data_IF_043454300097
#
_entry.id   IF_043454300097
#
_cell.length_a   1.000
_cell.length_b   1.000
_cell.length_c   1.000
_cell.angle_alpha   90.00
_cell.angle_beta   90.00
_cell.angle_gamma   90.00
#
_symmetry.space_group_name_H-M   'P 1'
#
loop_
_entity.id
_entity.type
_entity.pdbx_description
1 polymer ?
#
# COMPACT_ATOMS: atom_id res chain seq x y z
N UNK A 1 -42.70 5.00 9.73
CA UNK A 1 -41.98 4.81 8.43
C UNK A 1 -41.10 5.31 8.25
N UNK A 2 -40.82 6.63 8.67
CA UNK A 2 -39.59 7.69 8.53
C UNK A 2 -38.18 7.37 8.89
N UNK A 3 -38.30 7.31 10.43
CA UNK A 3 -36.89 7.30 10.71
C UNK A 3 -35.95 5.56 10.41
N UNK A 4 -37.05 4.26 9.47
CA UNK A 4 -36.06 3.33 8.77
C UNK A 4 -35.68 4.21 7.44
N UNK A 5 -36.17 4.78 6.73
CA UNK A 5 -35.95 5.43 5.94
C UNK A 5 -34.57 6.07 5.65
N UNK A 6 -34.73 7.20 6.73
CA UNK A 6 -33.62 7.80 7.52
C UNK A 6 -32.57 7.19 7.75
N UNK A 7 -32.21 6.31 8.82
CA UNK A 7 -31.03 5.48 8.53
C UNK A 7 -30.59 4.15 7.35
N UNK A 8 -31.79 4.31 6.73
CA UNK A 8 -30.53 3.25 5.54
C UNK A 8 -30.28 4.39 4.48
N UNK A 9 -30.92 5.89 3.84
CA UNK A 9 -29.98 6.83 3.37
C UNK A 9 -29.38 7.19 3.87
N UNK A 10 -29.25 7.31 5.56
CA UNK A 10 -27.54 7.51 6.05
C UNK A 10 -26.73 6.28 5.59
N UNK A 11 -27.16 5.19 6.24
CA UNK A 11 -25.97 3.68 5.91
C UNK A 11 -25.78 4.13 4.26
N UNK A 12 -26.62 4.56 3.18
CA UNK A 12 -26.22 4.42 1.98
C UNK A 12 -25.40 6.00 1.50
N UNK A 13 -25.36 6.89 2.21
CA UNK A 13 -24.47 8.13 2.13
C UNK A 13 -23.18 7.86 2.79
N UNK A 14 -22.46 7.17 3.87
CA UNK A 14 -21.77 6.50 4.32
C UNK A 14 -20.82 6.49 3.36
N UNK A 15 -20.68 5.50 2.09
CA UNK A 15 -19.82 4.66 1.18
C UNK A 15 -19.38 6.06 0.46
N UNK A 16 -20.61 6.48 0.17
CA UNK A 16 -20.18 7.74 -1.14
C UNK A 16 -19.51 9.02 -0.46
N UNK A 17 -20.10 9.77 0.22
CA UNK A 17 -19.18 10.22 1.55
C UNK A 17 -17.46 9.92 1.69
N UNK A 18 -17.24 8.86 2.35
CA UNK A 18 -16.03 8.15 2.52
C UNK A 18 -15.53 8.46 1.31
N UNK A 19 -16.04 7.73 -0.03
CA UNK A 19 -15.52 7.55 -1.23
C UNK A 19 -15.05 8.89 -2.21
N UNK A 20 -16.04 10.30 -1.91
CA UNK A 20 -15.75 11.61 -2.07
C UNK A 20 -14.15 12.28 -0.81
N UNK A 21 -14.18 11.78 0.21
CA UNK A 21 -13.46 12.16 1.15
C UNK A 21 -12.19 11.40 0.76
N UNK A 22 -11.99 10.44 0.43
CA UNK A 22 -10.75 9.99 -0.27
C UNK A 22 -10.02 10.12 -1.50
N UNK A 23 -11.18 10.69 -2.19
CA UNK A 23 -10.52 11.23 -3.84
C UNK A 23 -9.92 12.23 -3.19
N UNK A 24 -10.92 13.34 -2.35
CA UNK A 24 -10.47 14.58 -2.09
C UNK A 24 -8.89 14.79 -1.54
N UNK A 25 -8.81 13.32 -0.97
CA UNK A 25 -7.22 13.52 0.18
C UNK A 25 -6.46 13.00 -0.86
N UNK A 26 -6.59 12.27 -2.10
CA UNK A 26 -5.70 11.82 -2.58
C UNK A 26 -5.29 12.71 -3.76
N UNK A 27 -6.17 13.65 -4.38
CA UNK A 27 -5.73 15.03 -4.81
C UNK A 27 -4.74 16.16 -4.19
N UNK A 28 -5.01 16.41 -3.05
CA UNK A 28 -4.39 16.90 -2.09
C UNK A 28 -2.82 16.37 -2.02
N UNK A 29 -2.49 14.85 -1.66
CA UNK A 29 -1.43 14.25 -1.54
C UNK A 29 -0.50 14.60 -2.99
N UNK A 30 -1.45 14.56 -4.34
CA UNK A 30 -1.35 14.85 -5.74
C UNK A 30 -0.57 16.40 -5.69
N UNK A 31 -1.30 17.51 -4.78
CA UNK A 31 -0.32 18.77 -5.03
C UNK A 31 0.40 18.72 -4.18
N UNK A 32 0.47 18.26 -2.46
CA UNK A 32 1.54 18.65 -1.34
C UNK A 32 2.34 17.67 -1.46
N UNK A 33 2.27 16.45 -2.45
CA UNK A 33 3.70 15.50 -2.43
C UNK A 33 5.09 16.35 -2.94
N UNK A 34 4.82 17.32 -3.59
CA UNK A 34 6.31 17.88 -4.33
C UNK A 34 6.82 18.61 -3.11
N UNK A 35 6.11 19.32 -2.37
CA UNK A 35 6.19 20.09 -1.34
C UNK A 35 7.09 19.49 -0.48
N UNK A 36 6.06 18.71 -0.34
CA UNK A 36 6.85 17.35 1.27
C UNK A 36 8.46 17.36 0.71
N UNK A 37 9.57 17.30 2.12
CA UNK A 37 10.98 17.48 2.04
C UNK A 37 10.86 15.90 2.35
N UNK A 38 11.77 15.05 1.14
CA UNK A 38 12.08 13.71 1.63
C UNK A 38 13.26 13.20 2.79
N UNK A 39 12.70 13.00 3.88
CA UNK A 39 13.69 12.49 5.37
C UNK A 39 14.38 11.12 4.83
N UNK A 40 15.69 11.53 4.93
CA UNK A 40 16.71 9.67 4.59
C UNK A 40 16.57 9.01 5.79
N UNK A 41 15.94 9.20 6.61
CA UNK A 41 16.15 8.69 7.88
C UNK A 41 14.57 8.00 7.97
N UNK A 42 13.27 8.54 7.28
CA UNK A 42 12.25 7.65 7.33
C UNK A 42 11.83 6.26 6.55
N UNK A 43 11.48 5.54 7.41
CA UNK A 43 11.29 4.59 6.54
C UNK A 43 9.43 3.85 6.86
N UNK A 44 8.71 3.71 6.08
CA UNK A 44 7.11 3.77 5.77
C UNK A 44 7.20 1.96 5.33
N UNK A 45 6.54 1.57 6.66
CA UNK A 45 6.06 0.24 6.35
C UNK A 45 4.92 -0.08 6.06
N UNK A 46 4.10 -1.23 5.72
CA UNK A 46 2.84 -1.53 5.34
C UNK A 46 2.96 -3.27 5.08
N UNK A 47 1.88 -3.76 5.33
CA UNK A 47 1.67 -5.36 5.36
C UNK A 47 0.23 -5.46 4.89
N UNK A 48 0.00 -5.85 3.18
CA UNK A 48 -1.81 -6.29 3.14
C UNK A 48 -2.30 -4.99 3.51
N UNK A 49 -2.46 -3.65 2.49
CA UNK A 49 -3.16 -2.81 2.81
C UNK A 49 -3.76 -2.15 4.39
N UNK A 50 -2.63 -2.51 5.20
CA UNK A 50 -2.41 -2.28 7.00
C UNK A 50 -3.02 -3.11 7.83
N UNK A 51 -3.34 -4.61 7.30
CA UNK A 51 -3.88 -5.59 8.21
C UNK A 51 -3.69 -5.50 9.77
N UNK A 52 -2.08 -5.44 9.56
CA UNK A 52 -1.69 -5.38 11.02
C UNK A 52 -0.15 -5.49 10.77
N UNK A 53 0.65 -5.84 12.06
CA UNK A 53 1.89 -5.99 11.96
C UNK A 53 2.63 -7.31 11.74
N UNK A 54 2.87 -7.97 10.38
CA UNK A 54 3.15 -9.14 10.60
C UNK A 54 3.85 -9.25 9.04
N UNK A 55 3.91 -10.53 8.35
CA UNK A 55 4.78 -10.76 6.83
C UNK A 55 6.24 -10.49 7.29
N UNK A 56 6.69 -10.24 5.77
CA UNK A 56 7.75 -9.86 5.80
C UNK A 56 8.63 -8.02 6.29
N UNK A 57 7.47 -7.41 5.99
CA UNK A 57 7.78 -5.85 6.39
C UNK A 57 8.13 -5.93 8.42
N UNK A 58 7.32 -6.73 8.81
CA UNK A 58 7.68 -6.86 10.11
C UNK A 58 8.83 -7.49 10.63
N UNK A 59 9.03 -8.96 9.90
CA UNK A 59 10.65 -9.10 10.20
C UNK A 59 11.46 -7.87 9.75
N UNK A 60 11.93 -7.35 8.82
CA UNK A 60 12.79 -6.59 8.19
C UNK A 60 12.93 -5.39 9.41
N UNK A 61 11.50 -4.79 9.85
CA UNK A 61 11.62 -3.82 10.97
C UNK A 61 12.28 -4.37 11.86
N UNK A 62 11.61 -5.77 12.91
CA UNK A 62 12.52 -6.50 13.93
C UNK A 62 14.14 -5.79 13.59
N UNK A 63 14.30 -6.17 12.74
CA UNK A 63 16.18 -6.78 12.59
C UNK A 63 16.03 -4.83 12.41
N UNK A 64 15.88 -3.96 11.51
CA UNK A 64 16.49 -2.46 11.39
C UNK A 64 16.30 -1.83 13.00
N UNK A 65 15.28 -2.33 13.65
CA UNK A 65 14.90 -1.57 14.85
C UNK A 65 15.96 -2.20 16.11
N UNK A 66 16.67 -3.49 16.29
CA UNK A 66 18.01 -3.78 16.51
C UNK A 66 18.62 -3.41 16.28
N UNK A 67 19.33 -3.04 15.51
CA UNK A 67 20.48 -2.36 15.07
C UNK A 67 21.07 -1.24 15.07
N UNK A 68 22.07 -1.01 16.51
CA UNK A 68 22.63 0.02 16.12
C UNK A 68 23.00 1.32 15.13
N UNK A 69 23.27 0.79 13.72
CA UNK A 69 23.16 1.45 12.65
C UNK A 69 22.10 2.02 12.09
N UNK A 70 20.52 1.59 12.74
CA UNK A 70 19.73 2.40 12.07
C UNK A 70 18.77 3.35 13.54
N UNK A 71 19.78 3.63 15.19
CA UNK A 71 19.14 3.86 16.06
C UNK A 71 18.68 5.33 15.44
N UNK A 72 19.43 6.28 14.73
CA UNK A 72 18.64 7.59 14.34
C UNK A 72 17.28 7.46 13.21
N UNK A 73 16.66 6.47 13.00
CA UNK A 73 15.65 6.07 12.14
C UNK A 73 14.80 6.51 12.65
N UNK A 74 13.60 6.85 11.91
CA UNK A 74 12.48 6.89 12.17
C UNK A 74 11.76 5.82 11.45
N UNK A 75 10.99 4.56 12.36
CA UNK A 75 10.16 3.75 11.93
C UNK A 75 8.51 4.14 11.90
N UNK A 76 7.86 3.86 10.92
CA UNK A 76 6.44 4.25 10.68
C UNK A 76 5.60 2.96 10.06
N UNK A 77 4.88 2.86 10.52
CA UNK A 77 3.72 1.41 10.30
C UNK A 77 2.70 2.21 10.46
N UNK A 78 1.85 1.53 8.71
CA UNK A 78 0.56 1.76 8.77
C UNK A 78 -0.45 0.99 8.53
N UNK A 79 -1.45 0.87 9.61
CA UNK A 79 -2.86 -0.15 9.87
C UNK A 79 -4.11 0.39 9.75
N UNK A 80 -4.57 -0.38 9.66
CA UNK A 80 -6.42 0.08 9.50
C UNK A 80 -6.92 0.60 10.79
N UNK A 81 -6.23 -0.16 11.93
CA UNK A 81 -6.67 -0.33 13.23
C UNK A 81 -5.67 0.54 14.16
N UNK A 82 -5.31 1.45 14.53
CA UNK A 82 -3.95 1.70 15.04
C UNK A 82 -4.10 1.87 16.59
N UNK A 83 -5.60 2.05 16.95
CA UNK A 83 -5.96 1.68 18.56
C UNK A 83 -5.41 0.40 19.40
N UNK A 84 -5.62 -0.42 18.19
CA UNK A 84 -5.67 -2.17 18.78
C UNK A 84 -4.31 -2.77 18.20
N UNK A 85 -3.50 -2.05 18.59
CA UNK A 85 -1.84 -2.26 18.42
C UNK A 85 -0.95 -1.25 18.75
N UNK A 86 0.41 -1.63 19.39
CA UNK A 86 1.47 -1.02 19.71
C UNK A 86 2.55 -1.89 19.14
N UNK A 87 3.23 -1.24 18.39
CA UNK A 87 4.84 -1.62 17.44
C UNK A 87 5.68 -0.95 18.11
N UNK A 88 6.64 -1.84 18.70
CA UNK A 88 8.35 -1.26 19.45
C UNK A 88 9.03 -0.66 18.93
N UNK A 89 9.79 0.70 19.20
CA UNK A 89 10.16 1.63 18.35
C UNK A 89 9.65 2.04 16.97
N UNK A 90 8.26 1.89 16.87
CA UNK A 90 7.86 2.50 15.55
C UNK A 90 6.50 2.98 16.05
N UNK A 91 6.40 4.65 14.96
CA UNK A 91 5.44 5.37 14.96
C UNK A 91 4.46 4.60 14.84
N UNK A 92 2.91 4.39 15.07
CA UNK A 92 1.62 3.75 14.36
C UNK A 92 0.65 4.63 13.85
N UNK A 93 0.43 4.85 12.16
CA UNK A 93 -0.73 5.25 12.01
C UNK A 93 -1.38 4.98 11.14
N UNK A 94 -2.83 5.38 11.17
CA UNK A 94 -3.95 4.85 10.72
C UNK A 94 -3.47 4.83 8.85
N UNK A 95 -4.03 3.74 8.49
CA UNK A 95 -3.95 3.80 6.65
C UNK A 95 -5.22 3.92 6.55
N UNK A 96 -4.72 4.71 4.85
CA UNK A 96 -5.55 6.45 4.22
C UNK A 96 -5.65 7.35 5.06
N UNK A 97 -5.23 7.57 6.19
CA UNK A 97 -5.52 9.23 6.73
C UNK A 97 -4.41 10.15 6.34
N UNK A 98 -4.51 11.34 6.53
CA UNK A 98 -3.15 12.06 6.46
C UNK A 98 -2.21 11.94 6.89
N UNK A 99 -1.90 11.32 8.25
CA UNK A 99 -0.65 11.27 8.53
C UNK A 99 -0.23 10.00 7.21
N UNK A 100 -0.91 9.12 7.18
CA UNK A 100 -0.36 7.84 5.84
C UNK A 100 -0.18 8.79 4.34
N UNK A 101 -0.81 9.70 3.83
CA UNK A 101 -0.39 10.33 2.97
C UNK A 101 0.69 11.60 3.28
N UNK A 102 1.29 11.71 4.01
CA UNK A 102 2.32 12.66 4.59
C UNK A 102 3.69 11.57 4.72
N UNK A 103 3.38 10.39 5.51
CA UNK A 103 4.42 9.44 5.22
C UNK A 103 5.13 9.27 3.89
N UNK A 104 4.12 8.63 3.21
CA UNK A 104 4.44 8.32 1.63
C UNK A 104 5.31 9.66 1.11
N UNK A 105 4.77 11.01 1.45
CA UNK A 105 5.46 11.96 0.52
C UNK A 105 6.82 11.86 1.70
N UNK A 106 7.29 11.86 2.84
CA UNK A 106 8.25 12.08 3.53
C UNK A 106 9.08 11.02 3.41
N UNK A 107 8.76 9.65 3.64
CA UNK A 107 9.76 8.80 4.01
C UNK A 107 10.59 7.98 2.63
N UNK A 108 11.78 8.29 3.29
CA UNK A 108 12.59 7.75 2.15
C UNK A 108 12.68 6.28 1.29
N UNK A 109 12.40 5.28 2.73
CA UNK A 109 12.37 4.00 2.24
C UNK A 109 11.13 3.61 2.24
N UNK A 110 10.31 2.98 1.55
CA UNK A 110 9.10 2.31 1.64
C UNK A 110 9.27 0.62 1.70
N UNK A 111 8.95 -0.19 2.74
CA UNK A 111 9.11 -1.47 2.56
C UNK A 111 7.63 -2.01 2.67
N UNK A 112 6.97 -2.22 1.37
CA UNK A 112 5.61 -3.16 1.51
C UNK A 112 5.57 -4.56 0.99
N UNK A 113 4.60 -5.28 1.31
CA UNK A 113 4.38 -6.92 0.78
C UNK A 113 3.25 -6.79 -0.26
N UNK A 114 2.30 -5.67 -0.32
CA UNK A 114 1.22 -5.51 -1.52
C UNK A 114 1.17 -4.67 -2.23
N UNK A 115 0.35 -4.99 -3.41
CA UNK A 115 0.24 -3.69 -4.43
C UNK A 115 -0.56 -2.69 -4.16
N UNK A 116 0.10 -1.38 -3.94
CA UNK A 116 -0.39 0.26 -3.68
C UNK A 116 -1.31 0.30 -4.98
N UNK A 117 -1.96 1.05 -4.59
CA UNK A 117 -3.86 1.77 -5.00
C UNK A 117 -2.86 2.83 -6.76
N UNK A 118 -3.34 3.25 -7.21
CA UNK A 118 -3.10 3.74 -8.61
C UNK A 118 -2.71 5.57 -7.61
N UNK A 119 -3.41 6.06 -7.21
CA UNK A 119 -3.11 7.32 -6.04
C UNK A 119 -1.63 7.38 -5.85
N UNK A 120 -1.02 6.17 -5.09
CA UNK A 120 0.50 6.41 -4.53
C UNK A 120 1.15 6.54 -5.41
N UNK A 121 2.20 7.68 -5.63
CA UNK A 121 3.21 8.49 -6.35
C UNK A 121 4.28 8.32 -5.46
N UNK A 122 5.48 8.13 -6.37
CA UNK A 122 6.75 7.65 -5.75
C UNK A 122 7.53 9.11 -6.75
N UNK A 123 8.33 9.41 -5.52
CA UNK A 123 9.02 10.61 -5.89
C UNK A 123 10.66 9.58 -6.55
N UNK A 124 11.29 10.42 -7.34
CA UNK A 124 12.49 10.24 -7.70
C UNK A 124 13.52 9.47 -6.98
N UNK A 125 13.85 10.14 -5.57
CA UNK A 125 14.67 9.52 -4.88
C UNK A 125 14.15 8.74 -3.50
N UNK A 126 13.05 8.46 -3.17
CA UNK A 126 12.51 7.51 -2.50
C UNK A 126 12.67 6.06 -3.27
N UNK A 127 13.26 4.78 -2.45
CA UNK A 127 13.34 3.71 -2.67
C UNK A 127 12.20 2.94 -1.92
N UNK A 128 11.71 2.18 -3.01
CA UNK A 128 10.49 1.24 -2.42
C UNK A 128 11.05 -0.37 -2.71
N UNK A 129 11.19 -1.12 -1.53
CA UNK A 129 11.18 -2.36 -1.67
C UNK A 129 9.65 -2.78 -1.44
N UNK A 130 9.69 -4.13 -2.79
CA UNK A 130 8.59 -4.94 -2.75
C UNK A 130 8.77 -6.29 -2.37
N UNK A 131 8.38 -6.34 -1.32
CA UNK A 131 8.27 -8.17 -0.84
C UNK A 131 7.75 -9.02 -1.09
N UNK A 132 6.54 -8.65 -2.00
CA UNK A 132 5.40 -9.49 -2.08
C UNK A 132 5.17 -10.12 -1.08
N UNK A 133 4.46 -11.64 -1.07
CA UNK A 133 3.79 -12.58 0.13
C UNK A 133 3.77 -13.78 -0.04
N UNK A 134 4.75 -14.57 -1.20
CA UNK A 134 5.34 -15.62 -1.53
C UNK A 134 5.12 -16.33 -2.73
N UNK A 135 5.50 -17.00 -3.05
CA UNK A 135 6.10 -17.48 -3.97
C UNK A 135 4.51 -18.31 -4.87
N UNK A 136 4.21 -17.99 -6.30
CA UNK A 136 2.70 -17.62 -6.84
C UNK A 136 2.50 -19.13 -7.24
N UNK A 137 1.45 -19.49 -6.73
CA UNK A 137 0.75 -20.89 -7.39
C UNK A 137 -0.24 -20.47 -8.30
N UNK A 138 -0.97 -19.58 -8.44
CA UNK A 138 -2.42 -18.68 -9.34
C UNK A 138 -1.67 -18.27 -10.15
N UNK A 139 -2.08 -18.09 -11.40
CA UNK A 139 -1.61 -17.06 -12.61
C UNK A 139 -1.82 -15.82 -11.96
N UNK A 140 -0.81 -14.78 -12.04
CA UNK A 140 -1.25 -13.43 -11.53
C UNK A 140 -0.82 -12.63 -13.04
N UNK A 141 -1.22 -11.20 -12.28
CA UNK A 141 -1.19 -10.11 -13.60
C UNK A 141 -1.42 -10.83 -15.07
N UNK A 142 -0.92 -10.26 -15.70
CA UNK A 142 -0.57 -10.53 -17.48
C UNK A 142 -0.59 -12.31 -17.65
N UNK A 143 -0.40 -13.07 -16.52
CA UNK A 143 -0.16 -14.01 -16.78
C UNK A 143 -1.91 -14.74 -16.75
N UNK A 144 -2.70 -14.11 -16.46
CA UNK A 144 -4.24 -14.23 -16.17
C UNK A 144 -5.00 -14.78 -17.45
N UNK A 145 -5.27 -16.19 -17.48
CA UNK A 145 -6.44 -16.40 -18.50
C UNK A 145 -7.47 -16.13 -18.23
N UNK A 146 -8.59 -15.72 -18.53
CA UNK A 146 -9.81 -15.74 -18.72
C UNK A 146 -10.70 -14.96 -20.48
N UNK A 147 -12.08 -15.30 -19.96
CA UNK A 147 -13.11 -14.53 -21.10
C UNK A 147 -12.95 -13.17 -21.07
N UNK A 148 -12.64 -12.09 -22.33
CA UNK A 148 -13.03 -11.02 -22.04
C UNK A 148 -13.65 -10.26 -21.56
N UNK A 149 -14.75 -10.56 -21.20
CA UNK A 149 -15.89 -10.97 -20.15
C UNK A 149 -15.81 -10.56 -18.83
N UNK A 150 -15.24 -11.23 -18.68
CA UNK A 150 -14.52 -11.66 -16.91
C UNK A 150 -14.48 -10.17 -16.45
N UNK A 151 -15.13 -9.78 -15.38
CA UNK A 151 -14.51 -8.79 -14.44
C UNK A 151 -13.89 -9.18 -13.72
N UNK A 152 -12.82 -8.63 -12.89
CA UNK A 152 -11.95 -8.97 -11.46
C UNK A 152 -12.51 -8.20 -10.56
N UNK A 153 -12.81 -8.76 -9.11
CA UNK A 153 -13.00 -8.29 -8.06
C UNK A 153 -14.49 -7.83 -7.47
N UNK A 154 -14.74 -7.18 -6.50
CA UNK A 154 -15.72 -6.59 -6.25
C UNK A 154 -16.26 -5.20 -6.59
N UNK A 155 -15.17 -4.71 -7.50
CA UNK A 155 -14.90 -3.66 -8.27
C UNK A 155 -15.26 -3.33 -9.85
N UNK A 156 -15.55 -4.96 -10.29
CA UNK A 156 -15.61 -4.90 -11.56
C UNK A 156 -14.88 -4.26 -12.75
N UNK A 157 -13.50 -4.55 -12.33
CA UNK A 157 -12.59 -3.88 -13.68
C UNK A 157 -12.42 -4.48 -14.13
N UNK A 158 -12.38 -4.39 -15.75
CA UNK A 158 -11.76 -4.91 -16.98
C UNK A 158 -10.19 -5.76 -16.57
N UNK A 159 -9.93 -6.51 -17.44
CA UNK A 159 -8.84 -7.42 -17.70
C UNK A 159 -7.67 -6.08 -17.75
N UNK A 160 -7.96 -5.41 -18.93
CA UNK A 160 -7.36 -3.98 -19.08
C UNK A 160 -6.62 -2.92 -17.76
N UNK A 161 -8.09 -2.48 -17.49
CA UNK A 161 -7.91 -2.07 -15.93
C UNK A 161 -6.54 -2.59 -15.11
N UNK A 162 -7.09 -3.47 -14.67
CA UNK A 162 -6.38 -4.48 -13.50
C UNK A 162 -5.08 -4.30 -13.92
N UNK A 163 -4.50 -4.98 -15.16
CA UNK A 163 -3.37 -5.09 -15.80
C UNK A 163 -2.42 -3.62 -15.82
N UNK A 164 -3.42 -2.65 -16.21
CA UNK A 164 -2.67 -1.54 -16.41
C UNK A 164 -2.24 -0.60 -14.97
N UNK A 165 -3.03 -1.24 -13.90
CA UNK A 165 -2.87 -1.04 -12.49
C UNK A 165 -1.51 -1.57 -11.95
N UNK A 166 -1.03 -3.07 -12.21
CA UNK A 166 -0.18 -3.93 -11.96
C UNK A 166 1.21 -2.92 -12.91
N UNK A 167 0.89 -2.62 -13.84
CA UNK A 167 2.03 -2.02 -14.43
C UNK A 167 2.76 -0.69 -13.65
N UNK A 168 1.29 -0.28 -13.43
CA UNK A 168 1.27 1.26 -12.68
C UNK A 168 2.62 1.03 -11.39
N UNK A 169 1.83 -0.23 -10.80
CA UNK A 169 2.55 -0.32 -9.60
C UNK A 169 3.99 -0.71 -9.96
N UNK A 170 4.29 -1.07 -10.46
CA UNK A 170 5.62 -2.43 -11.09
C UNK A 170 6.77 -1.57 -10.99
N UNK A 171 6.10 -0.20 -11.69
CA UNK A 171 7.20 0.85 -12.36
C UNK A 171 7.59 1.30 -11.34
N UNK A 172 7.31 1.90 -10.30
CA UNK A 172 7.77 2.02 -8.70
C UNK A 172 8.58 1.64 -8.14
N UNK A 173 8.92 -0.08 -8.62
CA UNK A 173 9.55 -0.37 -7.39
C UNK A 173 11.35 -0.45 -8.00
N UNK A 174 11.82 -0.43 -7.13
CA UNK A 174 13.51 -0.23 -7.26
C UNK A 174 13.83 -1.72 -6.80
N UNK A 175 13.44 -2.06 -6.01
CA UNK A 175 13.55 -3.60 -5.41
C UNK A 175 12.21 -4.48 -5.41
N UNK A 176 13.03 -5.82 -5.75
CA UNK A 176 11.60 -6.59 -5.86
C UNK A 176 12.35 -7.94 -5.03
N UNK A 177 11.43 -8.92 -3.80
CA UNK A 177 12.26 -9.85 -3.19
C UNK A 177 11.63 -11.18 -4.11
N UNK A 178 12.64 -12.18 -4.59
CA UNK A 178 12.12 -13.38 -5.41
C UNK A 178 12.38 -14.20 -4.25
N UNK A 179 11.81 -14.83 -3.83
CA UNK A 179 12.02 -16.63 -2.98
C UNK A 179 12.59 -17.29 -3.97
N UNK A 180 12.69 -17.64 -5.03
CA UNK A 180 13.28 -18.91 -5.67
C UNK A 180 13.75 -18.46 -7.24
N UNK A 181 14.31 -18.75 -7.97
CA UNK A 181 14.43 -18.57 -9.26
C UNK A 181 12.82 -18.91 -10.20
N UNK A 182 12.37 -20.32 -9.78
CA UNK A 182 11.34 -20.11 -10.51
C UNK A 182 9.97 -19.02 -10.55
N UNK A 183 10.63 -18.14 -8.97
CA UNK A 183 9.10 -17.00 -8.87
C UNK A 183 9.58 -15.77 -9.56
N UNK A 184 11.07 -15.64 -9.96
CA UNK A 184 11.75 -14.42 -10.85
C UNK A 184 11.26 -14.65 -12.42
N UNK A 185 10.79 -16.20 -12.76
CA UNK A 185 10.45 -16.34 -13.49
C UNK A 185 9.20 -15.38 -14.02
N UNK A 186 8.74 -16.03 -12.95
CA UNK A 186 6.86 -16.00 -12.75
C UNK A 186 6.83 -14.23 -12.84
N UNK A 187 7.64 -13.72 -12.20
CA UNK A 187 7.28 -12.60 -12.06
C UNK A 187 7.37 -11.31 -12.22
N UNK A 188 8.17 -11.69 -13.70
CA UNK A 188 9.04 -10.73 -14.99
C UNK A 188 8.13 -11.11 -16.30
N UNK A 189 7.10 -12.39 -16.10
CA UNK A 189 6.32 -12.13 -17.12
C UNK A 189 4.98 -11.90 -16.37
N UNK A 190 4.88 -11.66 -15.12
CA UNK A 190 3.11 -11.49 -15.05
C UNK A 190 3.12 -9.86 -14.29
#
# INVERSE_FOLDING_TARGET
MSEIKQSSLLKSLKPKFKKFVMHMMTVLYRIFYKFIKIDSRTVLFIAFHGKGYLCNPKYIHEYMSQDIKYKDFEFVWAVKNPMDIQIPNAKVIKYNSIEYFYYLAKSHYWVFNCKMPSYVVKKKNQVYLQTWHGTPLKRLGHDINVSPDQTFYRSQVSMAEMMKSYDDDAKKYDYFVSPNRFSTEKFLSA
#
